data_IF_774746200140
#
_entry.id   IF_774746200140
#
_cell.length_a   1.000
_cell.length_b   1.000
_cell.length_c   1.000
_cell.angle_alpha   90.00
_cell.angle_beta   90.00
_cell.angle_gamma   90.00
#
_symmetry.space_group_name_H-M   'P 1'
#
loop_
_entity.id
_entity.type
_entity.pdbx_description
1 polymer ?
#
# COMPACT_ATOMS: atom_id res chain seq x y z
N UNK A 1 -7.62 -29.71 14.26
CA UNK A 1 -8.30 -29.02 13.29
C UNK A 1 -8.55 -27.66 12.55
N UNK A 2 -8.10 -26.81 13.17
CA UNK A 2 -7.62 -25.06 13.09
C UNK A 2 -6.36 -25.03 12.46
N UNK A 3 -5.36 -25.74 12.55
CA UNK A 3 -4.01 -25.91 12.51
C UNK A 3 -3.82 -26.62 11.20
N UNK A 4 -4.36 -27.63 11.03
CA UNK A 4 -4.62 -28.50 9.90
C UNK A 4 -5.08 -27.37 9.07
N UNK A 5 -6.46 -26.91 8.51
CA UNK A 5 -6.78 -25.83 7.96
C UNK A 5 -5.72 -24.42 7.40
N UNK A 6 -5.32 -24.00 8.23
CA UNK A 6 -4.14 -23.12 8.59
C UNK A 6 -3.48 -23.62 7.40
N UNK A 7 -2.44 -24.92 7.58
CA UNK A 7 -1.74 -25.34 7.19
C UNK A 7 -1.73 -25.73 5.28
N UNK A 8 -3.25 -26.61 5.17
CA UNK A 8 -3.82 -26.42 3.66
C UNK A 8 -3.80 -25.29 3.25
N UNK A 9 -4.50 -24.33 3.72
CA UNK A 9 -4.78 -22.65 3.63
C UNK A 9 -3.15 -22.43 2.55
N UNK A 10 -2.33 -22.43 3.69
CA UNK A 10 -0.84 -22.15 3.43
C UNK A 10 -0.10 -22.50 2.11
N UNK A 11 -0.23 -23.99 1.64
CA UNK A 11 0.20 -24.73 1.28
C UNK A 11 -0.33 -24.43 -0.22
N UNK A 12 -1.92 -24.30 -0.53
CA UNK A 12 -2.44 -24.13 -1.45
C UNK A 12 -2.34 -23.01 -2.23
N UNK A 13 -2.28 -21.80 -0.78
CA UNK A 13 -1.94 -20.43 -1.70
C UNK A 13 -0.28 -19.86 -2.17
N UNK A 14 0.59 -20.89 -1.74
CA UNK A 14 2.14 -21.03 -1.87
C UNK A 14 1.79 -21.42 -3.71
N UNK A 15 1.08 -22.83 -3.49
CA UNK A 15 1.04 -23.07 -4.95
C UNK A 15 0.60 -22.15 -6.23
N UNK A 16 -0.37 -21.42 -5.67
CA UNK A 16 -1.14 -20.72 -6.60
C UNK A 16 0.02 -19.14 -6.41
N UNK A 17 1.08 -18.73 -5.66
CA UNK A 17 1.48 -17.95 -5.91
C UNK A 17 2.73 -17.85 -6.67
N UNK A 18 3.48 -19.45 -6.48
CA UNK A 18 4.93 -19.98 -7.05
C UNK A 18 4.31 -20.18 -8.49
N UNK A 19 2.75 -20.52 -9.00
CA UNK A 19 2.39 -20.59 -10.51
C UNK A 19 2.10 -19.30 -10.95
N UNK A 20 1.33 -18.38 -10.22
CA UNK A 20 1.70 -17.28 -11.03
C UNK A 20 2.91 -16.84 -11.37
N UNK A 21 4.32 -16.65 -10.33
CA UNK A 21 5.72 -16.36 -10.11
C UNK A 21 6.29 -17.30 -11.18
N UNK A 22 5.76 -18.40 -11.65
CA UNK A 22 6.29 -18.86 -12.67
C UNK A 22 6.11 -18.37 -14.04
N UNK A 23 4.27 -18.16 -14.22
CA UNK A 23 4.26 -17.74 -15.64
C UNK A 23 4.46 -16.06 -15.42
N UNK A 24 4.99 -15.54 -14.35
CA UNK A 24 5.18 -13.99 -14.99
C UNK A 24 7.16 -13.68 -15.65
N UNK A 25 7.67 -15.00 -14.78
CA UNK A 25 9.22 -15.13 -15.31
C UNK A 25 9.48 -15.89 -16.57
N UNK A 26 8.80 -17.56 -16.56
CA UNK A 26 9.18 -18.35 -17.30
C UNK A 26 8.14 -17.89 -18.69
N UNK A 27 6.59 -18.14 -18.85
CA UNK A 27 6.11 -17.72 -19.47
C UNK A 27 5.39 -16.46 -20.30
N UNK A 28 6.74 -15.10 -19.63
CA UNK A 28 6.37 -13.90 -20.25
C UNK A 28 5.02 -12.97 -19.97
N UNK A 29 4.01 -13.79 -18.95
CA UNK A 29 2.90 -13.27 -18.82
C UNK A 29 2.94 -11.75 -17.94
N UNK A 30 3.55 -10.74 -18.48
CA UNK A 30 3.12 -9.61 -17.99
C UNK A 30 1.99 -8.98 -17.45
N UNK A 31 1.11 -9.70 -16.64
CA UNK A 31 -0.51 -9.42 -16.64
C UNK A 31 0.00 -9.02 -15.12
N UNK A 32 -0.49 -7.41 -14.97
CA UNK A 32 0.18 -6.61 -13.55
C UNK A 32 -0.71 -7.13 -12.47
N UNK A 33 -1.62 -7.87 -12.18
CA UNK A 33 -2.30 -8.72 -11.29
C UNK A 33 -1.25 -9.46 -10.24
N UNK A 34 -0.14 -9.95 -10.97
CA UNK A 34 0.91 -10.19 -10.45
C UNK A 34 1.55 -9.82 -9.18
N UNK A 35 1.45 -8.66 -8.87
CA UNK A 35 2.22 -7.82 -8.20
C UNK A 35 1.27 -7.59 -6.84
N UNK A 36 0.07 -7.29 -7.36
CA UNK A 36 -1.32 -7.61 -5.80
C UNK A 36 -0.79 -8.99 -5.04
N UNK A 37 -1.11 -10.05 -6.00
CA UNK A 37 -1.06 -11.38 -5.54
C UNK A 37 0.18 -11.53 -4.98
N UNK A 38 0.94 -11.33 -5.21
CA UNK A 38 1.96 -11.37 -4.03
C UNK A 38 2.54 -10.80 -2.76
N UNK A 39 1.81 -9.46 -3.11
CA UNK A 39 1.64 -8.91 -1.63
C UNK A 39 0.68 -9.18 -1.12
N UNK A 40 -0.39 -9.25 -1.07
CA UNK A 40 -1.92 -10.25 -0.49
C UNK A 40 -0.93 -11.28 0.37
N UNK A 41 -0.40 -12.54 -0.70
CA UNK A 41 0.48 -13.12 -0.31
C UNK A 41 0.89 -13.14 1.06
N UNK A 42 2.44 -11.75 1.02
CA UNK A 42 3.34 -11.72 1.78
C UNK A 42 2.36 -10.91 3.00
N UNK A 43 1.41 -10.32 2.98
CA UNK A 43 0.40 -9.49 3.77
C UNK A 43 -0.56 -10.66 5.13
N UNK A 44 -0.70 -11.51 4.15
CA UNK A 44 -2.14 -12.81 4.60
C UNK A 44 -1.43 -14.10 4.95
N UNK A 45 -1.04 -14.64 4.01
CA UNK A 45 -0.74 -16.18 4.36
C UNK A 45 0.99 -16.38 4.93
N UNK A 46 1.78 -15.24 5.30
CA UNK A 46 3.29 -15.41 5.82
C UNK A 46 2.71 -15.17 7.18
N UNK A 47 1.40 -14.17 7.92
CA UNK A 47 1.13 -14.30 9.25
C UNK A 47 0.54 -15.68 9.05
N UNK A 48 -0.03 -16.12 8.44
CA UNK A 48 -0.59 -17.58 8.95
C UNK A 48 0.09 -18.54 8.84
N UNK A 49 1.40 -18.51 8.57
CA UNK A 49 2.72 -19.47 8.71
C UNK A 49 3.29 -18.91 10.09
N UNK A 50 3.13 -18.07 10.54
CA UNK A 50 4.17 -17.28 11.72
C UNK A 50 3.15 -17.67 13.11
N UNK A 51 1.73 -18.10 12.37
CA UNK A 51 1.06 -18.43 13.42
C UNK A 51 1.28 -20.08 13.74
N UNK A 52 1.39 -20.95 12.37
CA UNK A 52 1.53 -22.64 13.42
C UNK A 52 3.02 -22.50 13.41
N UNK A 53 4.10 -21.64 13.72
CA UNK A 53 5.96 -21.99 13.29
C UNK A 53 6.07 -21.19 15.06
N UNK A 54 5.54 -19.70 15.53
CA UNK A 54 5.87 -19.46 16.51
C UNK A 54 4.63 -19.38 17.18
N UNK A 55 2.83 -19.52 16.87
CA UNK A 55 1.90 -19.00 17.71
C UNK A 55 1.25 -18.32 17.28
N UNK A 56 0.26 -17.59 17.69
CA UNK A 56 -0.17 -16.79 17.89
C UNK A 56 0.40 -15.10 18.97
N UNK A 57 0.76 -13.85 18.39
CA UNK A 57 0.73 -12.75 19.16
C UNK A 57 0.47 -12.52 20.11
N UNK A 58 0.34 -11.73 21.37
CA UNK A 58 -0.04 -11.69 22.56
C UNK A 58 0.06 -9.91 22.61
N UNK A 59 -1.62 -9.78 22.50
CA UNK A 59 -1.78 -8.64 22.61
C UNK A 59 -2.17 -7.59 23.64
N UNK A 60 -1.66 -6.33 23.99
CA UNK A 60 -1.75 -5.67 25.17
C UNK A 60 -3.29 -5.87 24.96
N UNK A 61 -3.87 -5.44 26.02
CA UNK A 61 -5.87 -5.25 26.73
C UNK A 61 -6.22 -4.52 25.69
N UNK A 62 -5.43 -3.29 25.68
CA UNK A 62 -5.87 -2.07 23.96
C UNK A 62 -6.46 -2.54 23.22
N UNK A 63 -5.90 -3.81 22.46
CA UNK A 63 -6.00 -4.58 20.98
C UNK A 63 -7.06 -5.43 21.40
N UNK A 64 -7.97 -5.22 21.85
CA UNK A 64 -9.08 -6.19 22.73
C UNK A 64 -9.69 -6.75 21.68
N UNK A 65 -10.15 -5.65 20.27
CA UNK A 65 -10.60 -6.23 18.95
C UNK A 65 -10.14 -7.40 18.58
N UNK A 66 -8.64 -7.80 18.42
CA UNK A 66 -7.69 -8.50 17.97
C UNK A 66 -7.45 -10.02 18.63
N UNK A 67 -7.61 -9.52 19.94
CA UNK A 67 -8.01 -10.63 21.25
C UNK A 67 -9.40 -11.77 21.35
N UNK A 68 -10.29 -10.86 20.80
CA UNK A 68 -11.48 -11.78 20.85
C UNK A 68 -11.26 -12.07 19.80
N UNK A 69 -11.22 -11.57 18.46
CA UNK A 69 -11.28 -12.34 17.25
C UNK A 69 -10.80 -13.76 16.76
N UNK A 70 -9.31 -12.85 17.37
CA UNK A 70 -8.31 -14.52 17.34
C UNK A 70 -8.59 -15.54 17.95
N UNK A 71 -9.13 -15.10 18.76
CA UNK A 71 -9.71 -16.47 19.82
C UNK A 71 -11.44 -17.44 19.44
N UNK A 72 -11.49 -16.57 18.52
CA UNK A 72 -13.06 -16.77 17.68
C UNK A 72 -12.89 -18.23 16.64
N UNK A 73 -12.92 -19.34 16.67
CA UNK A 73 -12.85 -20.57 16.10
C UNK A 73 -13.51 -20.27 14.53
N UNK A 74 -14.33 -19.97 14.41
CA UNK A 74 -15.49 -19.93 13.39
C UNK A 74 -14.88 -18.20 12.49
N UNK A 75 -14.29 -17.38 13.13
CA UNK A 75 -13.76 -16.42 12.45
C UNK A 75 -12.56 -16.78 12.28
N UNK A 76 -11.68 -17.87 12.35
CA UNK A 76 -10.70 -17.92 11.71
C UNK A 76 -11.19 -19.37 10.53
N UNK A 77 -11.82 -20.24 10.43
CA UNK A 77 -12.33 -20.65 9.41
C UNK A 77 -12.27 -19.77 8.40
N UNK A 78 -13.78 -18.84 8.41
CA UNK A 78 -13.83 -18.27 7.79
C UNK A 78 -12.72 -17.03 7.09
N UNK A 79 -11.84 -17.01 7.71
CA UNK A 79 -10.93 -16.48 7.00
C UNK A 79 -10.23 -16.82 6.36
N UNK A 80 -10.26 -18.00 6.84
CA UNK A 80 -9.09 -19.23 5.73
C UNK A 80 -9.56 -19.38 4.46
N UNK A 81 -11.04 -19.73 4.40
CA UNK A 81 -11.91 -19.65 3.31
C UNK A 81 -11.62 -18.43 2.17
N UNK A 82 -11.99 -17.17 3.19
CA UNK A 82 -11.91 -16.03 2.93
C UNK A 82 -10.79 -15.46 1.54
N UNK A 83 -9.48 -15.85 2.72
CA UNK A 83 -8.20 -15.29 1.74
C UNK A 83 -7.63 -16.20 0.44
N UNK A 84 -8.39 -17.83 0.71
CA UNK A 84 -8.57 -18.54 -0.33
C UNK A 84 -8.87 -18.09 -1.59
N UNK A 85 -10.12 -18.04 -1.02
CA UNK A 85 -11.21 -17.38 -1.76
C UNK A 85 -10.73 -16.23 -2.95
N UNK A 86 -10.12 -14.92 -2.15
CA UNK A 86 -9.93 -13.72 -2.77
C UNK A 86 -7.76 -13.89 -3.87
N UNK A 87 -7.12 -14.94 -3.38
CA UNK A 87 -5.95 -15.72 -3.84
C UNK A 87 -6.50 -16.53 -5.23
N UNK A 88 -7.12 -17.14 -5.09
CA UNK A 88 -7.98 -18.27 -5.78
C UNK A 88 -8.62 -17.42 -7.29
N UNK A 89 -9.16 -16.38 -7.23
CA UNK A 89 -9.70 -15.68 -7.92
C UNK A 89 -9.26 -14.36 -8.41
N UNK A 90 -7.66 -14.20 -7.97
CA UNK A 90 -6.96 -13.49 -8.58
C UNK A 90 -5.77 -13.88 -9.27
N UNK A 91 -5.87 -15.10 -9.05
CA UNK A 91 -5.25 -16.29 -9.62
C UNK A 91 -5.64 -16.32 -10.96
N UNK A 92 -7.03 -16.55 -11.19
CA UNK A 92 -7.64 -17.02 -12.33
C UNK A 92 -8.06 -15.73 -13.38
N UNK A 93 -7.87 -14.37 -12.30
CA UNK A 93 -7.75 -13.49 -13.56
C UNK A 93 -6.43 -13.13 -14.28
N UNK A 94 -5.48 -13.15 -13.25
CA UNK A 94 -3.98 -13.54 -13.52
C UNK A 94 -3.57 -14.28 -14.88
N UNK A 95 -4.56 -15.77 -15.04
CA UNK A 95 -4.43 -16.77 -15.76
C UNK A 95 -4.87 -16.49 -17.38
N UNK A 96 -6.41 -15.98 -17.09
CA UNK A 96 -7.33 -15.37 -18.33
C UNK A 96 -6.72 -14.11 -19.10
N UNK A 97 -5.89 -13.84 -18.62
CA UNK A 97 -5.68 -11.88 -19.46
C UNK A 97 -3.95 -12.11 -19.53
N UNK A 98 -3.58 -12.96 -20.43
CA UNK A 98 -2.17 -12.73 -20.31
C UNK A 98 -1.51 -11.32 -21.23
N UNK A 99 -0.42 -10.80 -20.99
CA UNK A 99 -0.31 -9.12 -21.29
C UNK A 99 1.32 -9.56 -21.68
N UNK A 100 1.56 -8.87 -22.67
CA UNK A 100 3.29 -8.36 -22.58
C UNK A 100 3.78 -7.10 -21.83
N UNK A 101 4.14 -6.89 -21.08
CA UNK A 101 4.54 -5.05 -20.97
C UNK A 101 5.92 -5.13 -21.52
N UNK A 102 6.03 -4.12 -22.16
CA UNK A 102 7.59 -3.43 -22.91
C UNK A 102 7.29 -2.05 -21.85
N UNK A 103 8.54 -2.08 -21.27
CA UNK A 103 8.62 -0.89 -21.24
C UNK A 103 9.79 -0.09 -21.92
N UNK A 104 9.98 -0.27 -23.09
CA UNK A 104 11.21 0.23 -24.50
C UNK A 104 10.50 1.54 -24.51
N UNK A 105 11.38 2.57 -23.71
CA UNK A 105 11.28 4.02 -24.19
C UNK A 105 12.30 4.46 -25.33
N UNK A 106 12.31 5.23 -25.77
CA UNK A 106 13.14 6.36 -26.56
C UNK A 106 12.63 7.69 -25.99
N UNK A 107 12.76 8.02 -25.24
CA UNK A 107 13.28 9.85 -24.53
C UNK A 107 14.31 10.70 -25.53
N UNK A 108 14.17 11.28 -26.25
CA UNK A 108 15.20 12.25 -27.03
C UNK A 108 15.63 13.31 -25.93
N UNK A 109 15.05 13.69 -24.77
CA UNK A 109 14.92 14.60 -23.76
C UNK A 109 14.69 14.27 -22.48
N UNK A 110 15.08 12.78 -22.48
CA UNK A 110 15.15 12.38 -20.62
C UNK A 110 16.09 12.94 -20.27
N UNK A 111 17.18 13.06 -20.32
CA UNK A 111 18.56 13.81 -19.74
C UNK A 111 17.99 15.33 -19.36
N UNK A 112 17.53 15.61 -20.29
CA UNK A 112 16.70 17.67 -20.12
C UNK A 112 16.15 17.53 -19.12
N UNK A 113 14.71 16.57 -19.41
CA UNK A 113 13.76 16.49 -18.18
C UNK A 113 14.33 16.46 -16.66
N UNK A 114 15.30 15.04 -16.58
CA UNK A 114 15.49 14.86 -15.36
C UNK A 114 16.38 15.71 -14.48
N UNK A 115 17.72 16.47 -15.57
CA UNK A 115 18.54 17.95 -14.84
C UNK A 115 17.58 19.13 -14.74
N UNK A 116 16.49 19.12 -15.22
CA UNK A 116 15.45 20.09 -15.22
C UNK A 116 14.44 20.08 -13.65
N UNK A 117 13.96 17.92 -13.47
CA UNK A 117 13.37 18.11 -12.67
C UNK A 117 14.61 17.83 -10.88
N UNK A 118 15.67 17.55 -11.48
CA UNK A 118 16.81 18.11 -10.14
C UNK A 118 16.64 19.32 -9.68
N UNK A 119 17.04 20.54 -10.83
CA UNK A 119 17.06 22.25 -10.66
C UNK A 119 15.87 22.36 -9.66
N UNK A 120 14.86 21.77 -10.25
CA UNK A 120 13.34 21.71 -9.56
C UNK A 120 13.34 21.47 -8.15
N UNK A 121 13.51 20.44 -7.57
CA UNK A 121 13.49 19.57 -6.53
C UNK A 121 14.40 20.18 -5.58
N UNK A 122 15.99 20.88 -6.07
CA UNK A 122 16.82 21.70 -5.46
C UNK A 122 16.05 22.97 -4.62
N UNK A 123 15.31 23.85 -5.98
CA UNK A 123 14.76 24.96 -5.64
C UNK A 123 13.44 24.90 -4.74
N UNK A 124 12.63 23.60 -5.30
CA UNK A 124 11.70 23.06 -3.68
C UNK A 124 12.19 22.94 -2.70
N UNK A 125 13.30 22.53 -2.68
CA UNK A 125 14.00 22.22 -1.36
C UNK A 125 14.46 23.60 -0.42
N UNK A 126 14.64 24.10 -1.26
CA UNK A 126 15.56 25.81 -0.92
C UNK A 126 13.89 26.59 -0.26
N UNK A 127 12.98 26.42 -0.49
CA UNK A 127 11.71 26.96 -0.21
C UNK A 127 11.03 26.65 0.85
N UNK A 128 11.30 24.83 1.00
CA UNK A 128 10.88 24.42 2.17
C UNK A 128 11.60 24.81 3.29
N UNK A 129 12.90 24.73 2.91
CA UNK A 129 14.06 24.76 4.07
C UNK A 129 13.38 26.53 4.70
N UNK A 130 12.67 27.66 4.18
CA UNK A 130 12.70 28.79 4.47
C UNK A 130 11.60 29.39 5.01
N UNK A 131 10.46 28.17 4.84
CA UNK A 131 9.13 28.23 5.47
C UNK A 131 8.97 27.14 6.55
N UNK A 132 10.43 26.32 6.76
CA UNK A 132 10.46 25.27 8.00
C UNK A 132 11.60 25.44 8.37
N UNK A 133 11.89 25.26 10.06
CA UNK A 133 13.26 25.16 10.39
C UNK A 133 13.96 24.04 9.88
N UNK A 134 14.97 23.75 9.09
CA UNK A 134 15.28 22.65 8.97
C UNK A 134 16.21 21.81 10.15
N UNK A 135 16.21 22.21 11.15
CA UNK A 135 16.76 21.44 12.26
C UNK A 135 15.37 20.36 12.79
N UNK A 136 14.27 21.54 12.50
CA UNK A 136 13.03 20.19 13.09
C UNK A 136 12.32 19.27 11.75
N UNK A 137 12.70 19.10 11.11
CA UNK A 137 12.84 18.41 9.25
C UNK A 137 13.83 17.74 10.24
N UNK A 138 15.25 17.72 10.14
CA UNK A 138 15.97 17.10 10.48
C UNK A 138 16.42 15.75 11.53
N UNK A 139 15.52 16.34 12.66
CA UNK A 139 15.48 15.87 13.95
C UNK A 139 14.13 14.97 13.86
N UNK A 140 13.44 14.94 12.68
CA UNK A 140 12.03 14.27 12.52
C UNK A 140 10.84 14.50 13.51
N UNK A 141 10.88 15.84 14.12
CA UNK A 141 9.99 16.29 15.07
C UNK A 141 8.36 16.91 13.91
N UNK A 142 8.90 17.06 12.75
CA UNK A 142 7.81 17.30 11.56
C UNK A 142 6.47 15.78 11.73
N UNK A 143 6.50 14.32 12.43
CA UNK A 143 6.15 13.74 12.80
C UNK A 143 4.85 13.97 13.30
N UNK A 144 5.05 15.26 14.34
CA UNK A 144 3.96 15.58 15.21
C UNK A 144 3.58 16.72 14.91
N UNK A 145 4.32 17.42 14.11
CA UNK A 145 3.54 18.72 14.05
C UNK A 145 2.21 18.61 12.49
N UNK A 146 0.84 18.94 13.30
CA UNK A 146 -0.04 18.99 13.43
C UNK A 146 -0.52 20.48 12.65
N UNK A 147 0.12 21.67 12.72
CA UNK A 147 0.05 22.81 11.41
C UNK A 147 -0.33 22.73 10.04
N UNK A 148 -1.08 23.45 9.90
CA UNK A 148 -1.42 23.86 8.59
C UNK A 148 0.18 23.69 7.79
N UNK A 149 1.20 24.45 8.16
CA UNK A 149 2.59 24.13 7.30
C UNK A 149 3.23 22.48 7.25
N UNK A 150 3.26 22.10 8.47
CA UNK A 150 2.92 20.27 8.72
C UNK A 150 2.56 19.71 7.66
N UNK A 151 1.39 20.08 7.44
CA UNK A 151 0.35 19.33 6.79
C UNK A 151 0.99 19.31 5.24
N UNK A 152 1.17 20.57 4.94
CA UNK A 152 1.49 20.96 3.28
C UNK A 152 2.92 19.95 3.09
N UNK A 153 3.86 20.67 4.07
CA UNK A 153 5.09 19.76 4.14
C UNK A 153 5.04 18.05 3.84
N UNK A 154 4.21 17.66 4.49
CA UNK A 154 3.64 15.92 4.60
C UNK A 154 3.12 15.87 3.41
N UNK A 155 2.23 16.61 2.38
CA UNK A 155 1.75 16.55 1.39
C UNK A 155 3.37 16.54 -0.08
N UNK A 156 3.93 17.60 0.27
CA UNK A 156 4.95 17.82 -0.72
C UNK A 156 5.92 16.30 -0.33
N UNK A 157 6.02 15.70 0.71
CA UNK A 157 7.57 14.89 0.58
C UNK A 157 6.73 13.52 -0.32
N UNK A 158 4.69 13.57 -0.02
CA UNK A 158 4.60 12.46 -0.90
C UNK A 158 4.60 12.70 -3.05
N UNK A 159 4.85 13.74 -2.90
CA UNK A 159 4.29 14.20 -4.60
C UNK A 159 6.35 14.03 -4.55
N UNK A 160 7.11 14.38 -3.95
CA UNK A 160 8.61 14.47 -4.61
C UNK A 160 8.79 12.82 -4.44
N UNK A 161 8.29 12.03 -4.02
CA UNK A 161 8.53 10.54 -3.58
C UNK A 161 8.09 10.18 -5.30
N UNK A 162 6.82 10.20 -5.36
CA UNK A 162 6.56 9.75 -6.56
C UNK A 162 7.45 10.24 -7.72
N UNK A 163 7.44 11.70 -7.85
CA UNK A 163 7.93 12.67 -9.08
C UNK A 163 9.58 11.53 -9.40
N UNK A 164 10.15 11.07 -7.95
CA UNK A 164 11.56 10.40 -7.78
C UNK A 164 11.22 9.28 -8.13
N UNK A 165 10.00 8.37 -8.20
CA UNK A 165 10.18 7.08 -8.65
C UNK A 165 9.53 7.51 -10.42
N UNK A 166 8.70 8.38 -10.54
CA UNK A 166 9.10 8.39 -12.08
C UNK A 166 9.85 8.94 -13.27
N UNK A 167 10.64 9.67 -12.48
CA UNK A 167 12.44 10.14 -13.03
C UNK A 167 13.11 8.81 -13.03
N UNK A 168 13.10 7.80 -11.87
CA UNK A 168 13.64 6.36 -12.58
C UNK A 168 12.96 5.47 -12.99
N UNK A 169 11.91 6.19 -13.42
CA UNK A 169 11.05 4.81 -14.31
C UNK A 169 11.25 5.26 -15.85
N UNK A 170 11.54 6.42 -16.13
CA UNK A 170 11.64 6.56 -17.35
C UNK A 170 12.99 6.41 -18.05
N UNK A 171 14.26 6.19 -16.81
CA UNK A 171 15.25 5.83 -17.14
C UNK A 171 15.71 4.67 -17.65
N UNK A 172 16.07 4.33 -19.52
CA UNK A 172 15.93 3.23 -20.44
C UNK A 172 17.14 2.52 -19.57
N UNK A 173 18.54 3.26 -19.66
CA UNK A 173 19.48 3.00 -19.51
C UNK A 173 20.31 2.37 -17.99
N UNK A 174 20.48 0.80 -17.90
CA UNK A 174 20.74 0.21 -17.01
C UNK A 174 21.33 1.06 -15.80
N UNK A 175 22.52 1.51 -16.48
CA UNK A 175 24.13 1.97 -15.91
C UNK A 175 23.48 3.43 -15.70
N UNK A 176 23.11 4.43 -16.48
CA UNK A 176 22.31 5.72 -16.12
C UNK A 176 21.45 5.45 -14.96
N UNK A 177 20.81 4.25 -14.63
CA UNK A 177 19.33 4.27 -13.69
C UNK A 177 19.88 4.37 -12.35
N UNK A 178 21.25 3.58 -12.04
CA UNK A 178 22.07 3.73 -10.29
C UNK A 178 22.95 5.36 -10.30
N UNK A 179 23.35 5.78 -11.45
CA UNK A 179 23.55 7.13 -11.16
C UNK A 179 22.50 8.07 -10.66
N UNK A 180 21.37 8.40 -11.37
CA UNK A 180 20.16 9.21 -11.13
C UNK A 180 19.87 8.50 -10.08
N UNK A 181 19.31 7.49 -9.08
CA UNK A 181 18.83 6.53 -8.15
C UNK A 181 19.91 7.36 -7.29
N UNK A 182 21.32 7.53 -6.93
CA UNK A 182 22.05 8.33 -6.43
C UNK A 182 21.98 9.57 -6.11
N UNK A 183 22.04 10.01 -7.38
CA UNK A 183 21.40 11.45 -7.58
C UNK A 183 20.33 11.76 -6.82
N UNK A 184 19.07 11.05 -6.80
CA UNK A 184 17.86 11.81 -6.21
C UNK A 184 17.47 11.04 -4.72
N UNK A 185 18.76 10.43 -4.37
CA UNK A 185 18.62 9.32 -3.04
C UNK A 185 18.39 10.77 -1.80
N UNK A 186 19.27 11.79 -1.65
CA UNK A 186 19.63 12.67 -1.21
C UNK A 186 17.94 13.78 -0.73
N UNK A 187 17.25 13.85 -1.99
CA UNK A 187 15.89 14.37 -1.97
C UNK A 187 15.07 13.50 -1.72
N UNK A 188 15.26 12.02 -1.35
CA UNK A 188 14.39 10.68 -0.90
C UNK A 188 14.52 11.15 0.80
N UNK A 189 15.55 10.90 1.30
CA UNK A 189 15.55 11.19 2.79
C UNK A 189 15.00 12.51 3.10
N UNK A 190 15.51 13.83 2.71
CA UNK A 190 14.71 14.47 2.65
C UNK A 190 13.21 14.72 2.99
N UNK A 191 12.95 13.97 1.95
CA UNK A 191 11.53 13.68 1.90
C UNK A 191 10.92 12.89 2.67
N UNK A 192 11.63 11.83 3.29
CA UNK A 192 11.41 10.54 4.44
C UNK A 192 11.02 11.62 5.76
N UNK A 193 12.32 13.20 6.28
CA UNK A 193 12.03 13.36 7.35
C UNK A 193 11.10 14.53 7.39
N UNK A 194 11.08 14.93 5.83
CA UNK A 194 9.66 15.74 6.43
C UNK A 194 8.14 15.64 6.53
N UNK A 195 8.33 13.73 6.05
CA UNK A 195 6.96 12.89 6.08
C UNK A 195 6.60 12.88 7.86
N UNK A 196 7.60 12.33 8.17
CA UNK A 196 7.66 11.41 9.70
C UNK A 196 6.99 10.45 9.89
N UNK A 197 6.75 10.19 8.77
CA UNK A 197 5.87 8.34 8.73
C UNK A 197 6.28 7.14 7.72
N UNK A 198 6.52 5.71 8.76
CA UNK A 198 6.87 4.63 7.76
C UNK A 198 5.75 4.51 6.59
N UNK A 199 5.09 5.04 6.47
CA UNK A 199 4.65 4.71 4.98
C UNK A 199 5.08 5.30 3.72
N UNK A 200 5.76 6.63 3.94
CA UNK A 200 6.72 7.10 2.95
C UNK A 200 7.75 6.24 2.75
N UNK A 201 8.38 5.81 3.17
CA UNK A 201 9.84 4.94 3.37
C UNK A 201 9.24 3.64 2.20
N UNK A 202 8.03 3.49 2.64
CA UNK A 202 7.76 1.54 2.01
C UNK A 202 7.61 2.12 0.62
N UNK A 203 6.65 3.48 0.72
CA UNK A 203 6.06 3.39 -0.89
C UNK A 203 7.28 3.56 -1.87
N UNK A 204 8.15 4.32 -1.00
CA UNK A 204 9.46 4.35 -2.39
C UNK A 204 10.43 2.87 -2.22
N UNK A 205 10.37 2.32 -1.15
CA UNK A 205 11.22 0.98 -1.40
C UNK A 205 10.24 -0.09 -1.86
N UNK A 206 9.20 -0.09 -1.98
CA UNK A 206 8.07 -1.13 -2.77
C UNK A 206 8.18 -0.65 -4.43
N UNK A 207 8.30 1.12 -4.49
CA UNK A 207 8.12 1.50 -6.27
C UNK A 207 9.12 1.39 -6.26
N UNK A 208 10.55 1.44 -6.05
CA UNK A 208 11.96 0.49 -6.64
C UNK A 208 12.25 -0.49 -7.01
N UNK A 209 11.42 -1.55 -6.05
CA UNK A 209 11.60 -3.09 -6.20
C UNK A 209 10.34 -3.36 -7.75
N UNK A 210 9.50 -2.53 -7.84
CA UNK A 210 8.99 -2.62 -8.61
C UNK A 210 9.03 -2.10 -10.38
N UNK A 211 9.87 -0.83 -10.17
CA UNK A 211 10.80 -0.35 -11.15
C UNK A 211 11.99 -1.43 -11.98
N UNK A 212 12.38 -2.18 -10.79
CA UNK A 212 13.28 -3.00 -10.89
C UNK A 212 13.16 -4.44 -11.62
N UNK A 213 11.85 -4.62 -11.06
CA UNK A 213 10.98 -6.23 -11.74
C UNK A 213 10.62 -5.62 -12.91
N UNK A 214 9.91 -4.80 -13.12
CA UNK A 214 9.13 -4.49 -14.13
C UNK A 214 10.10 -3.72 -15.30
N UNK A 215 11.08 -3.42 -14.97
CA UNK A 215 12.10 -3.03 -16.42
C UNK A 215 12.96 -4.57 -16.48
N UNK A 216 13.27 -5.67 -15.75
CA UNK A 216 13.76 -6.78 -15.97
C UNK A 216 15.33 -6.42 -15.75
N UNK A 217 15.81 -5.52 -14.71
CA UNK A 217 17.12 -4.95 -14.63
C UNK A 217 18.07 -6.05 -13.95
N UNK A 218 17.83 -6.83 -13.56
CA UNK A 218 18.89 -7.80 -13.69
C UNK A 218 18.63 -8.80 -14.74
N UNK A 219 20.13 -9.72 -14.89
CA UNK A 219 19.57 -11.15 -15.48
C UNK A 219 18.97 -11.98 -14.70
N UNK A 220 19.67 -12.30 -14.02
CA UNK A 220 18.82 -13.30 -13.26
C UNK A 220 18.10 -13.49 -12.31
N UNK A 221 17.35 -14.49 -11.82
CA UNK A 221 15.61 -14.43 -10.83
C UNK A 221 16.33 -14.48 -9.94
N UNK A 222 17.71 -14.71 -9.14
CA UNK A 222 18.43 -14.50 -7.59
C UNK A 222 18.24 -13.17 -7.44
N UNK A 223 18.85 -12.12 -8.29
CA UNK A 223 19.07 -11.04 -7.70
C UNK A 223 18.26 -10.54 -7.49
N UNK A 224 16.74 -10.79 -8.03
CA UNK A 224 15.59 -10.15 -7.62
C UNK A 224 15.14 -10.42 -6.27
N UNK A 225 15.29 -12.05 -5.94
CA UNK A 225 15.20 -12.57 -4.60
C UNK A 225 16.04 -11.63 -3.53
N UNK A 226 17.59 -11.72 -4.13
CA UNK A 226 18.42 -10.77 -3.39
C UNK A 226 18.31 -9.44 -2.66
N UNK A 227 17.99 -8.33 -3.68
CA UNK A 227 16.91 -7.17 -3.92
C UNK A 227 16.28 -7.00 -2.83
N UNK A 228 14.81 -7.95 -3.05
CA UNK A 228 13.76 -8.22 -2.03
C UNK A 228 14.72 -8.39 -0.52
N UNK A 229 15.25 -9.10 -0.37
CA UNK A 229 15.68 -9.33 1.05
C UNK A 229 16.64 -8.37 1.64
N UNK A 230 17.66 -7.82 0.72
CA UNK A 230 17.89 -6.41 0.93
C UNK A 230 17.17 -5.73 1.58
N UNK A 231 16.13 -4.96 0.68
CA UNK A 231 14.91 -4.49 0.95
C UNK A 231 14.40 -4.32 2.26
N UNK A 232 13.95 -5.96 2.68
CA UNK A 232 13.06 -6.40 3.70
C UNK A 232 14.25 -5.88 4.67
N UNK A 233 15.76 -6.44 5.27
CA UNK A 233 16.38 -5.94 5.71
C UNK A 233 16.57 -4.52 5.80
N UNK A 234 16.79 -3.76 5.09
CA UNK A 234 16.63 -2.28 5.42
C UNK A 234 15.70 -1.71 6.11
N UNK A 235 14.18 -2.03 5.65
CA UNK A 235 13.01 -1.76 6.17
C UNK A 235 12.77 -2.74 7.52
N UNK A 236 13.46 -3.29 8.23
CA UNK A 236 13.70 -3.82 8.91
C UNK A 236 14.63 -2.90 10.31
N UNK A 237 15.52 -3.01 9.76
CA UNK A 237 16.85 -1.49 10.26
C UNK A 237 16.00 -0.47 10.60
N UNK A 238 15.68 0.04 9.43
CA UNK A 238 14.81 1.48 9.15
C UNK A 238 14.00 1.60 10.50
N UNK A 239 12.96 0.28 10.98
CA UNK A 239 11.39 0.16 11.54
C UNK A 239 12.35 -0.33 13.15
N UNK A 240 13.23 -1.15 13.94
CA UNK A 240 14.24 -0.84 14.76
C UNK A 240 14.40 0.60 15.26
N UNK A 241 15.38 1.20 13.97
CA UNK A 241 15.86 2.65 14.39
C UNK A 241 14.86 3.61 14.85
N UNK A 242 13.62 3.65 13.76
CA UNK A 242 12.33 4.31 14.49
C UNK A 242 11.44 3.98 15.60
N UNK A 243 11.80 2.68 16.24
CA UNK A 243 11.27 2.40 17.29
C UNK A 243 12.28 2.78 18.36
N UNK A 244 13.14 2.76 18.52
CA UNK A 244 14.30 2.97 19.04
C UNK A 244 14.04 4.54 19.39
N UNK A 245 14.16 5.45 18.62
CA UNK A 245 14.26 6.85 18.47
C UNK A 245 13.16 7.53 18.89
N UNK A 246 11.29 6.91 18.63
CA UNK A 246 10.41 7.57 19.14
C UNK A 246 9.24 6.85 19.80
N UNK A 247 9.67 5.37 19.40
CA UNK A 247 8.50 4.04 20.29
C UNK A 247 8.32 3.72 21.21
N UNK A 248 8.99 4.36 22.47
CA UNK A 248 8.94 4.01 23.30
C UNK A 248 9.65 2.76 24.04
N UNK A 249 10.59 2.40 23.60
CA UNK A 249 11.41 0.74 23.50
C UNK A 249 10.88 0.34 24.52
N UNK A 250 9.67 -0.93 24.20
CA UNK A 250 10.12 -2.43 24.91
C UNK A 250 11.43 -3.33 24.84
N UNK A 251 11.84 -3.63 25.88
CA UNK A 251 13.04 -5.03 25.99
C UNK A 251 12.51 -6.25 25.59
N UNK A 252 10.62 -6.60 25.73
CA UNK A 252 10.37 -8.27 25.76
C UNK A 252 9.95 -8.46 24.01
N UNK A 253 10.67 -9.19 23.97
CA UNK A 253 10.39 -10.10 22.38
C UNK A 253 9.32 -10.39 22.21
N UNK A 254 8.22 -11.15 23.43
CA UNK A 254 7.23 -11.16 22.81
C UNK A 254 6.10 -9.92 22.70
N UNK A 255 6.55 -8.56 22.74
CA UNK A 255 6.30 -7.85 22.73
C UNK A 255 6.28 -7.57 21.28
N UNK A 256 7.40 -7.88 20.82
CA UNK A 256 8.55 -7.38 19.33
C UNK A 256 7.56 -8.15 18.24
N UNK A 257 7.39 -8.87 18.37
CA UNK A 257 6.29 -10.19 17.64
C UNK A 257 5.24 -9.75 17.64
N UNK A 258 4.79 -8.89 18.33
CA UNK A 258 3.04 -8.78 18.44
C UNK A 258 3.14 -7.09 17.83
N UNK A 259 4.20 -6.70 18.05
CA UNK A 259 4.43 -5.16 17.24
C UNK A 259 4.73 -5.20 15.94
N UNK A 260 5.74 -6.10 15.44
CA UNK A 260 5.67 -6.67 14.18
C UNK A 260 4.49 -7.50 13.22
N UNK A 261 4.00 -7.96 14.21
CA UNK A 261 2.92 -8.91 13.29
C UNK A 261 1.04 -7.57 13.01
N UNK A 262 0.88 -6.41 14.45
CA UNK A 262 0.44 -5.34 13.96
C UNK A 262 0.73 -4.43 12.86
N UNK A 263 2.42 -4.27 12.38
CA UNK A 263 2.83 -3.37 11.48
C UNK A 263 2.82 -4.08 9.93
N UNK A 264 3.21 -5.17 10.22
CA UNK A 264 3.26 -6.10 8.84
C UNK A 264 2.47 -6.43 8.42
N UNK A 265 1.23 -7.26 9.31
CA UNK A 265 0.39 -8.49 9.71
C UNK A 265 -1.14 -7.55 8.77
N UNK A 266 -1.99 -8.45 8.24
CA UNK A 266 -3.28 -8.11 7.26
C UNK A 266 -4.02 -8.99 8.02
N UNK A 267 -3.87 -10.39 8.78
CA UNK A 267 -4.57 -11.12 8.75
C UNK A 267 -5.25 -10.77 10.46
N UNK A 268 -5.18 -9.86 11.72
CA UNK A 268 -5.64 -9.72 12.73
C UNK A 268 -6.93 -8.39 12.53
N UNK A 269 -6.40 -7.81 11.22
CA UNK A 269 -7.68 -6.74 10.91
C UNK A 269 -8.50 -7.45 9.99
N UNK A 270 -8.36 -8.58 9.08
CA UNK A 270 -8.97 -9.31 8.42
C UNK A 270 -10.11 -9.67 9.51
N UNK A 271 -9.40 -10.69 10.09
CA UNK A 271 -9.88 -11.55 11.74
C UNK A 271 -11.23 -10.53 11.93
N UNK A 272 -10.89 -9.78 12.84
CA UNK A 272 -11.32 -8.46 13.83
C UNK A 272 -12.69 -8.33 12.66
N UNK A 273 -12.73 -7.85 11.06
CA UNK A 273 -13.83 -7.44 10.43
C UNK A 273 -14.60 -8.11 10.55
N UNK A 274 -13.97 -10.06 10.09
CA UNK A 274 -14.82 -10.91 10.14
C UNK A 274 -15.22 -10.83 11.01
N UNK A 275 -15.24 -11.05 12.29
CA UNK A 275 -15.44 -10.98 13.20
C UNK A 275 -16.68 -10.02 13.94
N UNK A 276 -16.44 -8.82 13.72
CA UNK A 276 -17.70 -8.19 13.76
C UNK A 276 -18.79 -8.03 12.95
N UNK A 277 -18.37 -8.59 12.02
CA UNK A 277 -19.75 -8.90 10.67
C UNK A 277 -20.68 -9.92 11.24
N UNK A 278 -19.43 -11.19 11.96
CA UNK A 278 -20.33 -12.37 12.42
C UNK A 278 -21.55 -11.98 13.92
N UNK A 279 -20.70 -11.27 14.07
CA UNK A 279 -21.31 -10.89 15.81
C UNK A 279 -22.10 -9.41 15.86
N UNK A 280 -22.75 -8.93 14.72
CA UNK A 280 -23.42 -7.61 14.97
C UNK A 280 -24.10 -7.34 16.29
N UNK A 281 -25.13 -8.24 16.47
CA UNK A 281 -26.26 -8.31 17.47
C UNK A 281 -25.50 -8.68 18.81
N UNK A 282 -24.18 -8.49 18.94
CA UNK A 282 -23.13 -8.09 20.31
C UNK A 282 -22.63 -7.00 20.31
N UNK A 283 -23.47 -6.20 19.42
CA UNK A 283 -22.82 -4.40 19.31
C UNK A 283 -21.18 -4.09 18.67
N UNK A 284 -20.86 -5.20 18.48
CA UNK A 284 -19.16 -4.62 17.93
C UNK A 284 -19.23 -4.07 16.68
N UNK A 285 -19.25 -2.91 16.03
CA UNK A 285 -19.41 -2.15 14.68
C UNK A 285 -18.63 -1.48 14.52
N UNK A 286 -17.82 -2.20 13.35
CA UNK A 286 -16.67 -0.88 13.40
C UNK A 286 -17.04 0.14 12.79
N UNK A 287 -18.25 0.07 11.59
CA UNK A 287 -18.71 1.62 11.38
C UNK A 287 -20.27 1.46 11.34
N UNK A 288 -20.46 2.71 11.97
CA UNK A 288 -21.57 2.98 12.26
C UNK A 288 -23.04 2.34 11.12
N UNK A 289 -22.50 2.71 9.88
CA UNK A 289 -23.24 2.50 8.68
C UNK A 289 -22.88 1.92 7.86
N UNK A 290 -23.73 1.36 6.66
CA UNK A 290 -22.82 0.68 5.67
C UNK A 290 -22.55 1.41 4.56
N UNK A 291 -21.37 2.16 3.69
CA UNK A 291 -20.70 2.83 3.19
C UNK A 291 -20.45 4.16 3.57
N UNK A 292 -20.26 4.50 5.06
CA UNK A 292 -19.50 5.01 5.85
C UNK A 292 -18.42 6.17 5.13
N UNK A 293 -17.59 5.36 4.98
CA UNK A 293 -16.23 5.63 4.43
C UNK A 293 -16.05 5.96 2.77
N UNK A 294 -17.03 5.38 1.93
CA UNK A 294 -17.14 5.43 0.80
C UNK A 294 -17.85 7.11 0.65
N UNK A 295 -18.55 7.73 1.72
CA UNK A 295 -19.43 9.00 1.36
C UNK A 295 -17.96 9.56 1.71
N UNK A 296 -16.96 8.63 2.60
CA UNK A 296 -15.24 9.86 3.19
C UNK A 296 -14.84 10.29 2.20
N UNK A 297 -15.00 9.32 1.06
CA UNK A 297 -13.95 9.37 -0.51
C UNK A 297 -14.64 10.42 -1.34
N UNK A 298 -15.96 10.15 -1.45
CA UNK A 298 -16.78 11.52 -2.00
C UNK A 298 -16.37 12.80 -1.54
N UNK A 299 -16.72 12.61 -0.21
CA UNK A 299 -16.62 14.42 0.44
C UNK A 299 -14.92 14.80 0.11
N UNK A 300 -14.34 13.68 0.08
CA UNK A 300 -12.57 14.10 0.13
C UNK A 300 -12.39 14.54 -1.24
N UNK A 301 -12.99 13.88 -2.46
CA UNK A 301 -12.45 13.95 -3.57
C UNK A 301 -13.75 15.16 -4.51
N UNK A 302 -14.59 15.78 -3.65
CA UNK A 302 -15.17 16.73 -4.17
C UNK A 302 -14.30 18.16 -2.99
N UNK A 303 -13.33 17.79 -2.64
CA UNK A 303 -12.82 18.85 -1.31
C UNK A 303 -13.55 19.89 -0.65
N UNK A 304 -14.86 18.95 -0.23
CA UNK A 304 -15.61 19.27 0.85
C UNK A 304 -14.85 19.83 2.29
N UNK A 305 -15.22 20.86 2.72
CA UNK A 305 -13.87 20.79 4.08
C UNK A 305 -14.83 20.37 5.07
N UNK A 306 -13.70 19.99 6.65
CA UNK A 306 -15.02 19.50 7.52
C UNK A 306 -15.84 20.58 8.51
N UNK A 307 -15.24 21.86 8.20
CA UNK A 307 -16.43 22.87 8.81
C UNK A 307 -17.45 23.61 7.65
N UNK A 308 -17.36 22.87 6.71
CA UNK A 308 -18.69 22.57 5.98
C UNK A 308 -19.31 21.72 5.83
N UNK A 309 -19.26 20.78 6.67
CA UNK A 309 -20.32 19.58 6.84
C UNK A 309 -19.70 18.81 8.39
N UNK A 310 -20.19 19.41 9.80
CA UNK A 310 -19.91 19.09 10.74
C UNK A 310 -19.82 17.50 11.01
N UNK A 311 -20.94 16.61 10.11
CA UNK A 311 -21.09 15.11 10.24
C UNK A 311 -20.08 14.68 9.53
N UNK A 312 -19.15 15.09 8.76
CA UNK A 312 -18.35 14.57 7.69
C UNK A 312 -17.74 13.25 8.15
N UNK A 313 -17.97 12.18 7.74
CA UNK A 313 -17.47 10.60 8.19
C UNK A 313 -15.46 10.92 8.25
N UNK A 314 -15.31 10.08 8.81
CA UNK A 314 -13.96 9.57 8.96
C UNK A 314 -13.30 9.04 8.23
N UNK A 315 -11.78 8.78 8.05
CA UNK A 315 -11.49 7.30 7.64
C UNK A 315 -11.94 6.08 8.34
N UNK A 316 -11.63 5.63 7.64
CA UNK A 316 -12.24 3.83 7.66
C UNK A 316 -11.36 3.25 8.75
N UNK A 317 -9.48 3.88 8.95
CA UNK A 317 -8.73 3.15 9.85
C UNK A 317 -9.03 3.76 11.03
N UNK A 318 -9.67 5.36 11.43
CA UNK A 318 -10.28 5.72 12.40
C UNK A 318 -11.19 5.13 12.92
N UNK A 319 -12.44 4.58 12.36
CA UNK A 319 -13.48 3.87 13.11
C UNK A 319 -12.91 2.57 13.18
N UNK A 320 -12.38 1.45 12.47
CA UNK A 320 -10.86 0.37 12.93
C UNK A 320 -10.52 0.49 14.37
N UNK A 321 -10.27 1.77 14.33
CA UNK A 321 -9.10 1.91 15.63
C UNK A 321 -10.17 1.76 16.44
N UNK A 322 -11.08 2.76 16.76
CA UNK A 322 -12.34 2.93 17.53
C UNK A 322 -12.87 1.39 18.39
N UNK A 323 -13.31 0.59 16.92
CA UNK A 323 -13.75 -0.63 17.10
C UNK A 323 -12.54 -1.75 18.02
N UNK A 324 -11.61 -1.62 17.99
CA UNK A 324 -10.21 -2.26 17.92
C UNK A 324 -10.37 -1.90 19.28
N UNK A 325 -10.55 -1.22 20.00
CA UNK A 325 -9.98 -0.11 21.57
C UNK A 325 -11.45 -0.81 22.04
N UNK A 326 -12.60 -1.67 21.56
CA UNK A 326 -13.78 -1.26 22.13
C UNK A 326 -14.92 -0.78 22.12
N UNK A 327 -14.47 0.47 21.43
CA UNK A 327 -15.58 1.90 21.54
C UNK A 327 -16.32 1.37 20.38
N UNK A 328 -17.39 2.01 20.79
CA UNK A 328 -19.04 1.96 20.03
C UNK A 328 -19.93 3.40 19.37
N UNK A 329 -18.44 4.42 19.58
CA UNK A 329 -18.53 5.63 18.49
C UNK A 329 -17.26 5.54 18.05
N UNK A 330 -17.36 6.43 17.12
CA UNK A 330 -15.95 7.53 16.63
C UNK A 330 -14.89 7.71 17.41
N UNK A 331 -13.76 7.14 18.17
CA UNK A 331 -13.29 8.28 18.57
C UNK A 331 -11.95 8.68 17.83
N UNK A 332 -11.75 9.91 17.92
CA UNK A 332 -10.65 10.60 17.16
C UNK A 332 -9.27 10.69 17.88
N UNK A 333 -8.54 9.20 17.41
CA UNK A 333 -6.89 8.80 18.89
C UNK A 333 -5.83 9.40 17.59
N UNK A 334 -4.66 10.10 18.30
CA UNK A 334 -3.48 10.84 17.95
C UNK A 334 -2.57 8.95 16.77
N UNK A 335 -3.11 8.24 16.89
CA UNK A 335 -2.59 6.92 16.22
C UNK A 335 -3.86 6.66 15.49
N UNK A 336 -3.45 5.21 14.57
CA UNK A 336 -4.56 4.91 13.69
C UNK A 336 -4.36 3.24 13.18
N UNK A 337 -4.66 2.17 13.30
CA UNK A 337 -4.60 1.18 12.78
C UNK A 337 -4.56 0.69 11.06
N UNK A 338 -3.13 0.37 10.78
CA UNK A 338 -3.16 0.35 9.03
C UNK A 338 -4.10 -1.01 8.66
N UNK A 339 -4.88 -0.41 8.10
CA UNK A 339 -6.11 -1.25 7.57
C UNK A 339 -5.99 -1.43 5.95
N UNK A 340 -6.74 -2.95 5.45
CA UNK A 340 -6.17 -2.54 3.69
C UNK A 340 -7.70 -2.37 3.02
N UNK A 341 -7.92 -2.50 1.59
CA UNK A 341 -9.20 -2.38 1.20
C UNK A 341 -10.56 -3.52 1.54
N UNK A 342 -9.59 -4.88 2.18
CA UNK A 342 -10.39 -5.69 2.00
C UNK A 342 -10.85 -5.53 3.37
N UNK A 343 -10.59 -5.04 4.74
CA UNK A 343 -10.96 -4.30 5.54
C UNK A 343 -11.88 -3.93 5.70
N UNK A 344 -12.11 -2.72 4.63
CA UNK A 344 -12.76 -1.88 4.44
C UNK A 344 -14.32 -2.36 3.45
N UNK A 345 -13.83 -3.06 2.57
CA UNK A 345 -15.11 -3.22 1.35
C UNK A 345 -16.07 -4.32 2.24
N UNK A 346 -15.15 -5.21 2.96
CA UNK A 346 -15.93 -6.30 4.53
C UNK A 346 -16.79 -5.51 4.94
N UNK A 347 -16.23 -3.88 5.96
CA UNK A 347 -16.92 -3.35 6.51
C UNK A 347 -18.12 -2.88 6.33
N UNK A 348 -18.26 -2.09 5.18
CA UNK A 348 -19.09 -1.14 4.29
C UNK A 348 -20.19 -2.54 3.62
N UNK A 349 -19.76 -3.63 3.19
CA UNK A 349 -20.77 -4.42 2.19
C UNK A 349 -20.83 -5.95 2.84
N UNK A 350 -20.38 -6.46 3.96
CA UNK A 350 -20.94 -7.61 4.55
C UNK A 350 -20.04 -8.49 3.87
N UNK A 351 -20.49 -9.77 3.41
CA UNK A 351 -20.33 -10.72 2.30
C UNK A 351 -20.26 -10.26 1.20
N UNK A 352 -21.33 -9.44 0.72
CA UNK A 352 -21.20 -9.07 -0.67
C UNK A 352 -19.87 -7.94 -0.95
N UNK A 353 -19.26 -7.35 0.24
CA UNK A 353 -17.72 -7.19 -0.20
C UNK A 353 -16.52 -8.04 -0.24
N UNK A 354 -16.42 -9.35 0.61
CA UNK A 354 -16.06 -10.33 0.11
C UNK A 354 -15.86 -11.01 -1.48
N UNK A 355 -16.85 -11.20 -1.51
CA UNK A 355 -17.42 -11.50 -2.70
C UNK A 355 -16.38 -10.39 -4.49
N UNK A 356 -16.91 -8.93 -3.83
CA UNK A 356 -16.21 -7.52 -5.02
C UNK A 356 -14.78 -7.90 -4.99
N UNK A 357 -14.29 -8.00 -3.62
CA UNK A 357 -13.07 -7.74 -3.59
C UNK A 357 -11.80 -8.07 -4.74
N UNK A 358 -11.65 -9.85 -5.18
CA UNK A 358 -11.34 -9.53 -6.37
C UNK A 358 -11.48 -9.10 -7.66
N UNK A 359 -12.57 -8.58 -7.78
CA UNK A 359 -12.92 -7.87 -9.04
C UNK A 359 -12.73 -6.68 -9.08
N UNK A 360 -12.36 -5.90 -8.11
CA UNK A 360 -11.82 -4.55 -7.77
C UNK A 360 -10.47 -4.45 -8.34
N UNK A 361 -9.66 -5.96 -8.25
CA UNK A 361 -7.95 -5.84 -8.99
C UNK A 361 -8.38 -5.87 -10.01
N UNK A 362 -9.52 -7.06 -10.62
CA UNK A 362 -9.58 -7.01 -11.91
C UNK A 362 -10.00 -5.95 -13.04
N UNK A 363 -10.98 -5.11 -12.37
CA UNK A 363 -11.35 -3.93 -12.90
C UNK A 363 -10.04 -2.91 -13.00
N UNK A 364 -9.35 -2.69 -11.96
CA UNK A 364 -8.49 -1.86 -12.15
C UNK A 364 -7.49 -2.12 -13.17
N UNK A 365 -7.05 -3.36 -12.87
CA UNK A 365 -6.07 -3.80 -13.91
C UNK A 365 -6.33 -3.86 -15.14
N UNK A 366 -7.90 -4.01 -15.49
CA UNK A 366 -8.43 -3.66 -17.31
C UNK A 366 -8.37 -2.64 -17.18
N UNK A 367 -8.64 -1.61 -16.55
CA UNK A 367 -8.64 0.18 -16.83
C UNK A 367 -7.22 0.48 -17.32
N UNK A 368 -6.36 -0.08 -16.71
CA UNK A 368 -4.53 0.33 -16.68
C UNK A 368 -4.34 -0.10 -17.57
N UNK A 369 -4.02 -1.65 -18.01
CA UNK A 369 -3.88 -2.28 -19.42
C UNK A 369 -4.26 -1.32 -20.57
N UNK A 370 -5.71 -1.23 -20.96
CA UNK A 370 -6.12 -0.27 -21.56
C UNK A 370 -5.63 0.90 -21.72
N UNK A 371 -4.80 1.85 -21.38
CA UNK A 371 -3.98 3.07 -21.18
C UNK A 371 -2.70 3.18 -20.97
N UNK A 372 -2.32 2.53 -21.73
CA UNK A 372 -0.71 2.02 -21.36
C UNK A 372 0.30 2.45 -22.47
N UNK A 373 -0.16 3.03 -23.56
CA UNK A 373 0.80 3.33 -24.80
C UNK A 373 0.96 4.97 -24.58
N UNK A 374 2.24 4.53 -25.07
CA UNK A 374 3.37 6.42 -24.97
C UNK A 374 3.28 6.47 -23.35
N UNK A 375 4.15 7.76 -23.07
CA UNK A 375 5.14 8.47 -21.71
C UNK A 375 3.92 8.15 -20.59
N UNK A 376 2.79 9.11 -20.99
CA UNK A 376 1.77 9.21 -19.99
C UNK A 376 0.90 7.48 -19.70
N UNK A 377 0.84 7.06 -20.97
CA UNK A 377 0.62 5.06 -20.44
C UNK A 377 1.06 4.81 -19.81
N UNK A 378 2.54 4.33 -19.86
CA UNK A 378 3.55 3.81 -18.85
C UNK A 378 3.30 4.84 -17.43
N UNK A 379 3.11 5.49 -17.52
CA UNK A 379 2.96 6.02 -16.07
C UNK A 379 1.44 5.82 -15.72
N UNK A 380 0.70 5.62 -16.42
CA UNK A 380 -0.68 5.40 -15.82
C UNK A 380 -0.30 3.52 -15.28
N UNK A 381 0.38 2.67 -15.86
CA UNK A 381 0.22 1.34 -15.88
C UNK A 381 1.18 1.26 -14.23
N UNK A 382 2.57 2.06 -14.21
CA UNK A 382 3.30 2.05 -12.93
C UNK A 382 2.85 2.21 -11.86
N UNK A 383 1.96 3.69 -11.71
CA UNK A 383 1.29 4.22 -11.00
C UNK A 383 -0.47 3.27 -10.53
N UNK A 384 -1.13 2.44 -11.29
CA UNK A 384 -1.60 2.24 -11.49
C UNK A 384 -1.39 0.18 -10.13
N UNK A 385 -0.32 0.06 -10.68
CA UNK A 385 0.63 -1.38 -10.34
C UNK A 385 0.75 -0.88 -8.26
N UNK A 386 1.23 0.59 -8.75
CA UNK A 386 1.85 0.69 -7.26
C UNK A 386 0.60 1.07 -6.64
N UNK A 387 -0.49 1.74 -6.90
CA UNK A 387 -1.28 1.55 -6.29
C UNK A 387 -2.34 0.55 -5.73
N UNK A 388 -2.36 -0.49 -6.65
CA UNK A 388 -3.03 -1.89 -6.43
C UNK A 388 -2.16 -2.62 -5.35
N UNK A 389 -0.79 -2.42 -5.40
CA UNK A 389 -0.21 -2.74 -4.34
C UNK A 389 -0.20 -2.25 -2.73
N UNK A 390 -0.57 -0.89 -2.73
CA UNK A 390 -0.78 -0.39 -1.79
C UNK A 390 -2.43 -0.41 -1.45
N UNK A 391 -3.09 -0.58 -1.65
CA UNK A 391 -4.34 -1.20 -1.44
C UNK A 391 -4.60 -1.92 -0.16
N UNK A 392 -3.58 -3.05 -0.65
CA UNK A 392 -3.53 -4.47 -0.05
C UNK A 392 -2.48 -4.16 1.48
N UNK A 393 -1.61 -2.77 1.29
CA UNK A 393 -0.66 -3.02 2.57
C UNK A 393 -1.35 -1.73 3.47
N UNK A 394 -1.71 -0.32 2.69
CA UNK A 394 -2.12 0.51 3.78
C UNK A 394 -3.23 1.32 2.77
N UNK A 395 -3.90 1.42 3.97
CA UNK A 395 -5.49 2.65 3.73
C UNK A 395 -5.30 3.57 2.66
N UNK A 396 -6.48 3.32 1.58
CA UNK A 396 -6.59 4.06 0.47
C UNK A 396 -6.32 5.83 1.17
N UNK A 397 -6.89 5.79 2.13
CA UNK A 397 -6.50 7.51 2.49
C UNK A 397 -5.66 8.08 2.96
N UNK A 398 -4.12 7.31 2.84
CA UNK A 398 -2.74 7.90 3.06
C UNK A 398 -2.52 8.29 2.04
N UNK A 399 -3.28 7.78 0.63
CA UNK A 399 -2.66 8.17 -0.91
C UNK A 399 -3.30 8.39 -1.64
N UNK A 400 -4.97 8.67 -1.36
CA UNK A 400 -5.95 9.41 -2.31
C UNK A 400 -5.71 10.15 -2.86
N UNK A 401 -4.87 10.68 -3.05
CA UNK A 401 -4.14 12.30 -4.19
C UNK A 401 -3.22 11.21 -4.99
N UNK A 402 -2.83 10.05 -5.08
CA UNK A 402 -2.72 9.41 -6.06
C UNK A 402 -3.61 8.70 -7.16
N UNK A 403 -4.54 8.52 -6.12
CA UNK A 403 -5.48 8.18 -7.23
C UNK A 403 -6.32 9.40 -8.05
N UNK A 404 -6.62 10.16 -7.41
CA UNK A 404 -6.46 11.41 -7.87
C UNK A 404 -6.30 11.54 -9.36
N UNK A 405 -4.73 11.97 -9.35
CA UNK A 405 -3.57 12.24 -10.09
C UNK A 405 -3.66 10.77 -11.37
N UNK A 406 -4.04 9.41 -10.72
CA UNK A 406 -4.25 8.61 -11.62
C UNK A 406 -5.39 8.64 -12.78
N UNK A 407 -6.66 9.28 -12.16
CA UNK A 407 -7.88 9.14 -12.67
C UNK A 407 -7.71 10.15 -13.41
N UNK A 408 -7.26 11.67 -12.96
CA UNK A 408 -6.91 12.75 -14.37
C UNK A 408 -6.02 12.16 -15.12
N UNK A 409 -4.63 11.42 -15.12
CA UNK A 409 -3.92 10.96 -16.17
C UNK A 409 -5.03 10.31 -17.25
N UNK A 410 -5.57 9.36 -16.50
CA UNK A 410 -6.65 8.74 -17.36
C UNK A 410 -7.77 9.53 -18.41
N UNK A 411 -8.21 10.54 -17.91
CA UNK A 411 -8.82 11.13 -18.02
C UNK A 411 -8.04 12.27 -19.54
N UNK A 412 -7.09 12.57 -19.53
CA UNK A 412 -6.08 13.61 -20.24
C UNK A 412 -5.94 11.84 -21.34
N UNK A 413 -5.33 10.86 -20.85
CA UNK A 413 -5.16 10.00 -21.80
C UNK A 413 -6.08 9.85 -23.21
N UNK A 414 -7.23 9.85 -22.39
CA UNK A 414 -8.62 9.26 -23.53
C UNK A 414 -9.01 10.67 -24.44
N UNK A 415 -8.82 12.02 -23.58
CA UNK A 415 -9.05 13.18 -24.80
C UNK A 415 -8.04 13.13 -25.53
N UNK A 416 -6.55 12.77 -25.31
CA UNK A 416 -5.66 13.36 -26.51
C UNK A 416 -6.29 12.14 -27.27
N UNK A 417 -6.13 10.94 -27.55
CA UNK A 417 -6.41 9.81 -27.59
C UNK A 417 -7.74 9.68 -29.26
N UNK A 418 -8.99 10.74 -28.28
CA UNK A 418 -10.31 11.02 -29.22
C UNK A 418 -9.95 11.95 -30.07
N UNK A 419 -8.83 13.33 -29.62
CA UNK A 419 -7.81 13.99 -30.66
C UNK A 419 -7.95 13.81 -31.69
N UNK A 420 -6.61 12.83 -31.52
CA UNK A 420 -6.15 11.79 -32.40
C UNK A 420 -6.45 11.14 -33.43
N UNK A 421 -7.69 10.49 -33.07
CA UNK A 421 -8.72 9.62 -34.09
C UNK A 421 -9.64 10.80 -35.00
N UNK A 422 -9.54 12.13 -34.54
CA UNK A 422 -10.46 13.31 -35.55
C UNK A 422 -9.91 13.75 -36.32
N UNK A 423 -8.33 14.03 -35.94
CA UNK A 423 -7.39 14.62 -37.12
C UNK A 423 -6.96 13.65 -38.18
#
# INVERSE_FOLDING_TARGET
MIIVLKLITFIIGTILVYSSIKNYFANKNGNILIYPIVVFYVFYYIPLLLDLLVGRPFYKSHFRGFIISGNHIITEIIFCIVVLYILYMMYRFHKKNPYQISFDFYFKFADIIFIFSVFGLFLMMIYLFSISDAFSIFQYNMRYDVSPVGIKLKNYSLIIITWILILILLEKNKGKLFIKFGMLLPYALTAFMMNGKKSIVFIFVIGLILIFVIKRTFQHNVSYILVAVIALVSLFLYDQFYQEKFGGGSTDTIEEYSAFRVTYGRDDTMKMVLYSELNKDKGINILEYRGQTMLYYISTALTIRRDEWDNKPYPYATYFTSGLIGEQQVRVLPWTMTTSIFDELISNFGVIGILLSPYIFKFLSNIIVRNNEGIVGKIILFLGILLSVLMIAVQISAFIYLYILLAVLIILYKLKRKIRISS
#
